data_IF_951486820441
#
_entry.id   IF_951486820441
#
_cell.length_a   1.000
_cell.length_b   1.000
_cell.length_c   1.000
_cell.angle_alpha   90.00
_cell.angle_beta   90.00
_cell.angle_gamma   90.00
#
_symmetry.space_group_name_H-M   'P 1'
#
loop_
_entity.id
_entity.type
_entity.pdbx_description
1 polymer ?
#
# COMPACT_ATOMS: atom_id res chain seq x y z
N UNK A 1 -79.35 -22.26 21.30
CA UNK A 1 -79.94 -21.24 20.42
C UNK A 1 -78.81 -20.83 19.75
N UNK A 2 -78.55 -21.62 18.35
CA UNK A 2 -77.58 -21.28 17.24
C UNK A 2 -76.13 -21.33 17.05
N UNK A 3 -75.15 -22.36 16.86
CA UNK A 3 -75.23 -22.87 15.84
C UNK A 3 -73.99 -22.02 15.59
N UNK A 4 -72.98 -22.43 15.06
CA UNK A 4 -71.94 -23.02 14.03
C UNK A 4 -70.50 -23.12 14.80
N UNK A 5 -70.03 -24.72 15.18
CA UNK A 5 -69.09 -26.11 14.40
C UNK A 5 -68.11 -25.16 13.76
N UNK A 6 -66.52 -25.66 13.73
CA UNK A 6 -65.90 -26.56 12.49
C UNK A 6 -65.06 -25.76 11.90
N UNK A 7 -63.93 -26.16 11.40
CA UNK A 7 -62.86 -27.25 12.37
C UNK A 7 -61.59 -26.98 11.12
N UNK A 8 -60.10 -27.06 11.46
CA UNK A 8 -59.22 -27.70 10.82
C UNK A 8 -58.69 -28.21 9.66
N UNK A 9 -57.49 -28.02 9.58
CA UNK A 9 -56.17 -28.53 8.38
C UNK A 9 -55.49 -27.44 7.85
N UNK A 10 -54.74 -27.05 7.69
CA UNK A 10 -53.27 -28.03 6.97
C UNK A 10 -53.10 -27.00 5.72
N UNK A 11 -51.80 -27.32 5.06
CA UNK A 11 -51.10 -26.66 3.97
C UNK A 11 -51.27 -26.53 2.73
N UNK A 12 -51.33 -25.63 2.06
CA UNK A 12 -50.86 -25.24 0.42
C UNK A 12 -49.73 -24.58 0.29
N UNK A 13 -48.90 -25.39 -0.49
CA UNK A 13 -48.04 -25.72 -1.22
C UNK A 13 -48.09 -24.58 -2.25
N UNK A 14 -47.13 -24.15 -2.98
CA UNK A 14 -46.33 -23.19 -4.29
C UNK A 14 -47.29 -23.17 -5.14
N UNK A 15 -46.98 -21.76 -6.52
CA UNK A 15 -47.14 -21.96 -7.35
C UNK A 15 -47.21 -20.15 -8.18
N UNK A 16 -45.79 -20.21 -8.52
CA UNK A 16 -45.51 -19.66 -9.32
C UNK A 16 -46.50 -18.67 -10.44
N UNK A 17 -46.68 -17.57 -10.77
CA UNK A 17 -46.53 -17.01 -11.65
C UNK A 17 -45.11 -16.07 -12.76
N UNK A 18 -45.09 -16.68 -14.18
CA UNK A 18 -44.33 -16.22 -15.26
C UNK A 18 -44.64 -14.94 -15.64
N UNK A 19 -43.37 -14.21 -16.46
CA UNK A 19 -43.25 -13.65 -17.41
C UNK A 19 -43.67 -12.25 -17.47
N UNK A 20 -42.90 -11.59 -17.10
CA UNK A 20 -42.91 -10.23 -18.18
C UNK A 20 -41.66 -10.03 -18.24
N UNK A 21 -40.38 -10.07 -19.53
CA UNK A 21 -39.39 -9.58 -19.96
C UNK A 21 -39.57 -8.95 -20.96
N UNK A 22 -38.80 -7.61 -19.99
CA UNK A 22 -38.83 -6.64 -20.60
C UNK A 22 -37.27 -6.57 -21.27
N UNK A 23 -37.37 -5.85 -22.69
CA UNK A 23 -36.13 -6.30 -23.67
C UNK A 23 -34.97 -5.11 -23.38
N UNK A 24 -33.37 -5.22 -23.04
CA UNK A 24 -32.65 -4.51 -22.87
C UNK A 24 -31.60 -5.27 -23.70
N UNK A 25 -31.34 -4.75 -24.80
CA UNK A 25 -30.34 -4.83 -25.92
C UNK A 25 -29.27 -5.33 -24.84
N UNK A 26 -28.07 -6.71 -25.59
CA UNK A 26 -26.84 -6.45 -25.16
C UNK A 26 -26.46 -7.27 -26.56
N UNK A 27 -26.46 -6.42 -27.96
CA UNK A 27 -25.92 -6.92 -28.71
C UNK A 27 -25.21 -5.62 -29.65
N UNK A 28 -23.21 -5.70 -29.13
CA UNK A 28 -22.43 -4.91 -30.31
C UNK A 28 -20.99 -5.37 -29.28
N UNK A 29 -20.45 -5.94 -29.36
CA UNK A 29 -18.87 -6.22 -29.44
C UNK A 29 -18.35 -7.34 -29.49
N UNK A 30 -18.94 -8.60 -30.45
CA UNK A 30 -18.36 -9.95 -30.81
C UNK A 30 -17.90 -9.88 -31.94
N UNK A 31 -16.96 -9.40 -32.97
CA UNK A 31 -16.18 -9.39 -33.89
C UNK A 31 -15.37 -9.00 -34.35
N UNK A 32 -14.29 -9.10 -33.90
CA UNK A 32 -12.46 -8.87 -34.52
C UNK A 32 -11.91 -10.05 -34.14
N UNK A 33 -11.94 -11.05 -34.47
CA UNK A 33 -10.85 -12.07 -34.50
C UNK A 33 -10.99 -13.09 -35.93
N UNK A 34 -9.86 -11.80 -36.73
CA UNK A 34 -9.22 -11.83 -38.41
C UNK A 34 -8.11 -11.40 -38.14
N UNK A 35 -7.32 -12.75 -38.22
CA UNK A 35 -5.68 -12.86 -38.90
C UNK A 35 -4.87 -12.09 -38.55
N UNK A 36 -4.36 -12.13 -37.11
CA UNK A 36 -2.83 -11.53 -37.68
C UNK A 36 -2.19 -12.74 -37.45
N UNK A 37 -1.36 -13.45 -38.71
CA UNK A 37 -0.39 -14.33 -37.85
C UNK A 37 1.00 -13.53 -37.86
N UNK A 38 1.46 -13.63 -36.51
CA UNK A 38 2.70 -13.19 -36.34
C UNK A 38 3.88 -13.85 -36.51
N UNK A 39 5.11 -13.56 -37.28
CA UNK A 39 6.15 -15.06 -37.61
C UNK A 39 6.51 -14.64 -35.96
N UNK A 40 6.80 -16.13 -35.87
CA UNK A 40 7.58 -17.06 -34.51
C UNK A 40 9.11 -15.77 -34.87
N UNK A 41 8.98 -14.90 -33.40
CA UNK A 41 10.50 -14.67 -33.40
C UNK A 41 11.18 -15.36 -32.64
N UNK A 42 12.34 -15.68 -33.13
CA UNK A 42 13.27 -16.65 -32.16
C UNK A 42 13.38 -16.27 -31.27
N UNK A 43 13.40 -17.40 -30.51
CA UNK A 43 13.95 -17.31 -28.87
C UNK A 43 15.13 -17.03 -28.92
N UNK A 44 15.98 -15.32 -28.32
CA UNK A 44 16.79 -15.32 -27.83
C UNK A 44 17.20 -16.15 -26.87
N UNK A 45 18.35 -16.98 -26.55
CA UNK A 45 19.05 -17.35 -25.87
C UNK A 45 18.64 -17.32 -24.70
N UNK A 46 17.98 -17.72 -23.47
CA UNK A 46 17.57 -17.21 -22.38
C UNK A 46 18.96 -16.46 -21.71
N UNK A 47 19.18 -15.17 -20.61
CA UNK A 47 20.26 -14.89 -20.54
C UNK A 47 20.54 -15.83 -18.87
N UNK A 48 21.86 -16.18 -18.90
CA UNK A 48 22.15 -17.03 -17.92
C UNK A 48 22.09 -16.34 -16.18
N UNK A 49 20.89 -16.88 -16.02
CA UNK A 49 20.41 -16.57 -14.52
C UNK A 49 21.27 -16.66 -13.10
N UNK A 50 22.29 -17.21 -13.64
CA UNK A 50 23.47 -17.23 -12.48
C UNK A 50 24.26 -16.37 -12.02
N UNK A 51 24.98 -15.54 -13.42
CA UNK A 51 25.86 -14.22 -13.56
C UNK A 51 24.65 -12.80 -13.38
N UNK A 52 23.74 -12.60 -13.80
CA UNK A 52 22.85 -12.03 -13.83
C UNK A 52 22.13 -11.59 -11.88
N UNK A 53 21.78 -12.50 -11.55
CA UNK A 53 21.29 -12.87 -10.38
C UNK A 53 21.29 -12.30 -9.14
N UNK A 54 23.03 -12.13 -8.85
CA UNK A 54 23.57 -11.60 -8.00
C UNK A 54 24.39 -9.81 -7.55
N UNK A 55 24.81 -10.06 -9.17
CA UNK A 55 25.05 -8.13 -9.75
C UNK A 55 23.87 -7.69 -9.76
N UNK A 56 22.55 -7.70 -10.30
CA UNK A 56 21.38 -6.89 -10.81
C UNK A 56 21.06 -6.61 -8.28
N UNK A 57 20.93 -7.93 -7.73
CA UNK A 57 21.10 -7.55 -6.42
C UNK A 57 21.30 -6.46 -5.81
N UNK A 58 23.00 -6.70 -5.93
CA UNK A 58 24.29 -5.72 -5.62
C UNK A 58 23.94 -4.37 -6.41
N UNK A 59 23.70 -3.82 -7.62
CA UNK A 59 23.13 -2.89 -8.49
C UNK A 59 21.86 -2.46 -7.60
N UNK A 60 20.51 -2.93 -7.14
CA UNK A 60 20.07 -2.35 -6.89
C UNK A 60 19.75 -1.06 -6.18
N UNK A 61 18.88 -0.68 -6.50
CA UNK A 61 19.09 1.16 -5.75
C UNK A 61 17.99 1.20 -4.60
N UNK A 62 17.86 1.28 -3.25
CA UNK A 62 16.99 1.51 -2.20
C UNK A 62 16.89 3.19 -1.95
N UNK A 63 15.91 3.99 -1.65
CA UNK A 63 15.85 4.94 -1.15
C UNK A 63 15.54 5.21 0.49
N UNK A 64 14.54 3.99 0.86
CA UNK A 64 13.85 4.01 2.31
C UNK A 64 14.66 4.61 3.41
N UNK A 65 16.14 4.15 3.34
CA UNK A 65 17.32 4.18 4.58
C UNK A 65 18.01 5.52 4.82
N UNK A 66 18.11 6.10 3.35
CA UNK A 66 18.70 7.38 3.89
C UNK A 66 17.85 8.62 3.28
N UNK A 67 16.94 8.37 2.45
CA UNK A 67 16.06 9.46 1.70
C UNK A 67 16.54 9.87 0.48
N UNK A 68 17.27 9.31 0.22
CA UNK A 68 18.95 8.88 -1.30
C UNK A 68 18.83 7.89 -1.89
N UNK A 69 18.76 7.91 -3.24
CA UNK A 69 18.91 6.79 -3.51
C UNK A 69 20.91 6.50 -3.66
N UNK A 70 20.51 5.08 -2.82
CA UNK A 70 21.85 4.26 -2.51
C UNK A 70 21.72 2.58 -2.93
N UNK A 71 23.03 2.17 -3.25
CA UNK A 71 23.17 0.85 -3.75
C UNK A 71 22.66 0.14 -2.19
N UNK A 72 22.13 -1.23 -2.70
CA UNK A 72 21.40 -2.23 -1.27
C UNK A 72 22.46 -2.71 -0.78
N UNK A 73 23.66 -2.77 -1.00
CA UNK A 73 24.57 -3.44 -0.51
C UNK A 73 24.88 -2.14 0.33
N UNK A 74 24.95 -1.06 0.10
CA UNK A 74 25.99 0.16 1.07
C UNK A 74 24.70 0.62 1.96
N UNK A 75 23.42 0.32 2.20
CA UNK A 75 22.44 0.76 3.24
C UNK A 75 22.81 0.38 4.61
N UNK A 76 23.03 0.83 5.19
CA UNK A 76 22.96 0.64 6.38
C UNK A 76 22.03 0.27 7.78
N UNK A 77 21.07 -0.76 7.38
CA UNK A 77 19.95 -1.02 7.79
C UNK A 77 19.50 -2.47 6.91
N UNK A 78 18.82 -3.33 7.78
CA UNK A 78 17.94 -4.25 7.49
C UNK A 78 17.11 -4.47 6.39
N UNK A 79 17.74 -3.85 5.26
CA UNK A 79 16.61 -3.61 4.03
C UNK A 79 15.84 -5.20 3.53
N UNK A 80 14.98 -5.25 2.99
CA UNK A 80 14.47 -6.27 2.47
C UNK A 80 13.64 -4.95 0.75
N UNK A 81 13.48 -5.91 -0.07
CA UNK A 81 13.22 -5.74 -1.40
C UNK A 81 12.24 -6.75 -2.12
N UNK A 82 10.88 -6.42 -2.15
CA UNK A 82 9.90 -6.82 -2.95
C UNK A 82 10.22 -6.24 -4.57
N UNK A 83 10.11 -7.13 -5.48
CA UNK A 83 10.81 -6.47 -6.88
C UNK A 83 9.42 -6.80 -7.52
N UNK A 84 9.42 -5.93 -8.88
CA UNK A 84 7.67 -6.13 -9.58
C UNK A 84 7.86 -7.51 -10.23
N UNK A 85 9.28 -8.35 -10.39
CA UNK A 85 8.79 -9.57 -11.03
C UNK A 85 8.75 -11.01 -9.53
N UNK A 86 9.37 -10.29 -8.21
CA UNK A 86 8.44 -11.02 -7.28
C UNK A 86 7.31 -11.24 -7.11
N UNK A 87 6.13 -9.94 -6.84
CA UNK A 87 5.24 -9.53 -6.99
C UNK A 87 4.22 -10.18 -8.22
N UNK A 88 4.48 -10.11 -9.89
CA UNK A 88 4.20 -10.98 -10.42
C UNK A 88 4.20 -12.13 -10.10
N UNK A 89 5.35 -12.74 -9.78
CA UNK A 89 5.01 -14.55 -9.90
C UNK A 89 4.61 -15.01 -8.49
N UNK A 90 4.19 -14.00 -7.35
CA UNK A 90 3.92 -14.23 -5.86
C UNK A 90 2.27 -14.87 -5.61
N UNK A 91 1.51 -14.26 -6.78
CA UNK A 91 0.11 -14.55 -7.16
C UNK A 91 -1.09 -13.71 -5.68
N UNK A 92 -0.13 -13.06 -5.21
CA UNK A 92 -0.87 -11.92 -4.10
C UNK A 92 -2.03 -11.26 -4.86
N UNK A 93 -2.82 -11.08 -3.93
CA UNK A 93 -4.67 -10.40 -4.81
C UNK A 93 -4.45 -8.83 -3.53
N UNK A 94 -3.87 -8.85 -2.60
CA UNK A 94 -3.58 -7.49 -1.40
C UNK A 94 -2.77 -7.52 -1.58
N UNK A 95 -1.74 -6.09 -1.26
CA UNK A 95 -0.42 -5.42 -0.87
C UNK A 95 0.03 -6.37 0.42
N UNK A 96 -1.07 -6.42 1.81
CA UNK A 96 -0.87 -7.33 3.08
C UNK A 96 -0.53 -8.24 2.68
N UNK A 97 -0.70 -9.33 1.77
CA UNK A 97 -0.39 -10.60 1.07
C UNK A 97 1.47 -10.60 0.16
N UNK A 98 1.49 -9.65 -0.36
CA UNK A 98 2.64 -9.10 -0.44
C UNK A 98 3.76 -9.36 0.59
N UNK A 99 3.36 -8.08 1.65
CA UNK A 99 4.07 -8.11 2.88
C UNK A 99 4.44 -9.83 3.66
N UNK A 100 3.86 -10.82 3.60
CA UNK A 100 4.09 -12.11 4.03
C UNK A 100 5.53 -12.21 3.20
N UNK A 101 6.15 -12.21 2.25
CA UNK A 101 7.16 -12.36 1.69
C UNK A 101 8.21 -12.11 2.31
N UNK A 102 8.25 -10.67 3.19
CA UNK A 102 9.40 -10.18 3.79
C UNK A 102 9.72 -10.94 5.07
N UNK A 103 10.91 -11.75 5.80
CA UNK A 103 11.47 -12.53 6.42
C UNK A 103 11.35 -11.12 8.00
N UNK A 104 10.20 -12.11 9.00
CA UNK A 104 10.31 -10.83 10.30
C UNK A 104 8.99 -9.63 9.70
N UNK A 105 8.71 -9.91 8.82
CA UNK A 105 7.71 -9.11 8.59
C UNK A 105 6.13 -10.19 9.19
N UNK A 106 5.09 -9.74 10.10
CA UNK A 106 4.12 -10.66 10.25
C UNK A 106 2.77 -10.34 9.71
N UNK A 107 2.18 -10.58 8.65
CA UNK A 107 0.61 -10.36 8.84
C UNK A 107 -0.24 -11.69 9.01
N UNK A 108 -1.06 -11.19 10.02
CA UNK A 108 -2.38 -11.87 10.47
C UNK A 108 -3.52 -11.39 9.83
N UNK A 109 -4.32 -12.18 9.22
CA UNK A 109 -5.94 -12.01 8.32
C UNK A 109 -6.34 -12.00 9.94
N UNK A 110 -6.93 -11.23 9.70
CA UNK A 110 -8.35 -11.61 10.94
C UNK A 110 -9.27 -11.81 10.72
N UNK A 111 -9.79 -11.37 9.53
CA UNK A 111 -10.79 -11.71 8.65
C UNK A 111 -10.94 -11.00 7.16
N UNK A 112 -12.12 -11.03 6.73
CA UNK A 112 -12.14 -10.94 4.95
C UNK A 112 -11.28 -9.66 4.59
N UNK A 113 -11.51 -8.45 5.09
CA UNK A 113 -11.32 -6.93 5.06
C UNK A 113 -10.17 -6.58 5.95
N UNK A 114 -9.62 -7.65 7.08
CA UNK A 114 -8.86 -6.81 7.75
C UNK A 114 -7.56 -7.60 7.80
N UNK A 115 -6.13 -6.55 8.06
CA UNK A 115 -4.82 -7.00 8.86
C UNK A 115 -4.39 -6.68 9.50
N UNK A 116 -3.35 -7.31 10.00
CA UNK A 116 -2.77 -7.08 11.42
C UNK A 116 -1.11 -7.12 10.60
N UNK A 117 -0.31 -5.97 10.35
CA UNK A 117 1.00 -6.01 9.82
C UNK A 117 1.78 -5.60 10.63
N UNK A 118 2.43 -6.47 11.22
CA UNK A 118 3.57 -5.97 12.15
C UNK A 118 4.85 -6.62 12.22
N UNK A 119 5.90 -6.08 12.61
CA UNK A 119 7.80 -6.10 12.15
C UNK A 119 8.18 -6.57 13.91
N UNK A 120 8.70 -7.66 13.79
CA UNK A 120 9.55 -8.45 14.88
C UNK A 120 9.06 -8.80 15.82
N UNK A 121 8.11 -9.04 16.04
CA UNK A 121 6.77 -9.32 17.24
C UNK A 121 5.64 -7.94 17.43
N UNK A 122 6.07 -7.23 17.24
CA UNK A 122 5.26 -6.15 17.34
C UNK A 122 3.99 -6.21 16.37
N UNK A 123 2.47 -7.21 16.68
CA UNK A 123 1.77 -7.04 15.43
C UNK A 123 0.62 -6.66 15.91
N UNK A 124 -0.28 -6.01 15.88
CA UNK A 124 -1.50 -5.11 16.14
C UNK A 124 -2.50 -4.97 14.70
N UNK A 125 -4.02 -4.90 15.07
CA UNK A 125 -4.52 -4.63 13.35
C UNK A 125 -4.30 -3.58 13.42
N UNK A 126 -4.11 -2.68 14.45
CA UNK A 126 -3.59 -1.04 14.15
C UNK A 126 -2.12 -0.92 14.16
N UNK A 127 -1.08 -1.74 13.97
CA UNK A 127 0.40 -1.56 14.96
C UNK A 127 0.95 -0.62 14.33
N UNK A 128 0.70 -0.14 15.86
CA UNK A 128 1.56 1.41 16.11
C UNK A 128 3.21 1.36 15.33
N UNK A 129 3.13 2.53 15.24
CA UNK A 129 4.95 2.44 14.87
C UNK A 129 5.17 1.76 14.02
N UNK A 130 4.78 1.46 12.93
CA UNK A 130 5.36 0.81 11.74
C UNK A 130 4.69 1.98 10.58
N UNK A 131 5.62 2.98 9.94
CA UNK A 131 5.93 3.97 8.88
C UNK A 131 5.50 3.24 7.43
N UNK A 132 4.02 3.69 7.17
CA UNK A 132 4.43 3.02 5.51
C UNK A 132 3.74 4.01 4.72
N UNK A 133 4.87 4.11 3.36
CA UNK A 133 4.64 4.98 2.56
C UNK A 133 4.15 4.27 1.07
N UNK A 134 3.85 5.67 0.06
CA UNK A 134 3.31 5.39 -1.07
C UNK A 134 3.55 6.20 -1.67
N UNK A 135 4.70 6.08 -2.49
CA UNK A 135 5.52 7.32 -3.47
C UNK A 135 5.43 8.15 -2.32
N UNK A 136 6.22 8.43 -1.12
CA UNK A 136 6.60 9.13 -0.25
C UNK A 136 5.37 9.50 0.76
N UNK A 137 4.23 9.57 0.41
CA UNK A 137 3.34 10.14 0.44
C UNK A 137 2.68 8.96 2.18
N UNK A 138 2.80 9.58 3.45
CA UNK A 138 2.16 8.63 4.71
C UNK A 138 0.56 8.60 4.47
N UNK A 139 0.40 7.26 4.41
CA UNK A 139 -0.54 6.34 4.58
C UNK A 139 -1.01 5.85 6.11
N UNK A 140 -0.56 6.24 7.08
CA UNK A 140 -0.89 6.61 8.38
C UNK A 140 -2.36 6.96 8.46
N UNK A 141 -3.30 6.31 9.63
CA UNK A 141 -4.13 7.08 10.16
C UNK A 141 -3.93 7.65 11.65
N UNK A 142 -4.02 9.05 12.04
CA UNK A 142 -3.99 9.46 13.17
C UNK A 142 -4.63 9.00 14.48
N UNK A 143 -5.82 8.54 13.92
CA UNK A 143 -6.95 8.33 15.20
C UNK A 143 -6.84 6.96 15.98
N UNK A 144 -5.85 6.08 15.16
CA UNK A 144 -5.46 4.61 15.47
C UNK A 144 -4.12 4.50 15.76
N UNK A 145 -3.79 5.18 15.47
CA UNK A 145 -2.27 5.06 14.93
C UNK A 145 -1.37 4.32 14.03
N UNK A 146 -2.65 3.80 12.85
CA UNK A 146 -1.87 2.35 12.21
C UNK A 146 -2.27 3.20 10.68
N UNK A 147 -2.56 1.65 9.62
CA UNK A 147 -2.55 2.05 8.73
C UNK A 147 -4.09 1.38 8.06
N UNK A 148 -5.26 1.67 7.42
CA UNK A 148 -6.20 0.93 7.14
C UNK A 148 -6.21 -0.20 5.92
N UNK A 149 -5.42 -0.83 5.93
CA UNK A 149 -4.91 -1.59 4.54
C UNK A 149 -6.09 -2.14 3.46
N UNK A 150 -7.32 -2.20 3.77
CA UNK A 150 -8.23 -2.35 3.32
C UNK A 150 -8.90 -0.95 1.95
N UNK A 151 -8.25 -0.50 1.90
CA UNK A 151 -8.32 0.66 1.23
C UNK A 151 -6.97 1.54 0.55
N UNK A 152 -5.57 0.54 0.96
CA UNK A 152 -4.73 0.40 0.29
C UNK A 152 -4.51 -0.05 -0.80
N UNK A 153 -5.34 0.05 -2.06
CA UNK A 153 -5.56 -1.29 -3.20
C UNK A 153 -4.95 -0.99 -4.62
N UNK A 154 -4.01 -0.14 -4.63
CA UNK A 154 -2.61 0.02 -5.34
C UNK A 154 -2.93 -0.97 -5.88
N UNK A 155 -2.60 -0.80 -7.57
CA UNK A 155 -2.45 -2.00 -8.60
C UNK A 155 -1.02 -2.35 -8.19
N UNK A 156 -1.02 -3.80 -7.97
CA UNK A 156 0.05 -4.31 -7.88
C UNK A 156 1.02 -4.83 -8.95
N UNK A 157 0.32 -4.57 -9.90
CA UNK A 157 1.39 -4.82 -11.35
C UNK A 157 2.10 -3.56 -11.37
N UNK A 158 1.25 -2.46 -10.72
CA UNK A 158 2.08 -0.89 -11.20
C UNK A 158 3.04 -0.57 -9.92
N UNK A 159 3.36 -1.47 -8.91
CA UNK A 159 4.02 -1.45 -8.19
C UNK A 159 5.57 -1.63 -8.82
N UNK A 160 6.56 -1.05 -8.69
CA UNK A 160 8.11 -1.27 -8.91
C UNK A 160 8.80 -1.74 -8.27
N UNK A 161 8.70 -1.72 -6.76
CA UNK A 161 9.26 -2.22 -5.99
C UNK A 161 8.42 -1.92 -4.15
N UNK A 162 9.02 -2.77 -2.73
CA UNK A 162 8.32 -2.73 -2.80
C UNK A 162 9.53 -2.75 -1.00
N UNK A 163 10.12 -1.92 -0.32
CA UNK A 163 11.09 -1.60 0.16
C UNK A 163 10.76 -1.85 1.85
N UNK A 164 11.40 -2.77 2.36
CA UNK A 164 10.75 -2.90 4.22
C UNK A 164 12.22 -2.68 4.80
N UNK A 165 12.35 -2.12 5.67
CA UNK A 165 13.36 -1.67 6.74
C UNK A 165 12.62 -1.97 8.35
N UNK A 166 13.77 -3.32 8.35
CA UNK A 166 13.39 -3.86 9.51
C UNK A 166 13.99 -3.36 11.06
N UNK A 167 13.58 -2.60 11.49
CA UNK A 167 14.29 -1.68 12.91
C UNK A 167 14.22 -0.32 13.14
N UNK A 168 14.13 0.02 13.99
CA UNK A 168 14.25 1.80 14.51
C UNK A 168 14.59 2.98 13.02
N UNK A 169 13.44 3.16 12.09
CA UNK A 169 14.21 4.66 11.30
C UNK A 169 13.58 5.73 11.53
N UNK A 170 13.31 5.76 13.11
CA UNK A 170 12.75 7.25 13.66
C UNK A 170 13.90 8.52 13.88
N UNK A 171 14.84 8.27 13.37
CA UNK A 171 15.95 9.66 12.94
C UNK A 171 15.39 9.62 12.10
N UNK A 172 15.42 9.25 11.11
CA UNK A 172 15.09 9.79 9.43
C UNK A 172 13.53 10.35 9.14
N UNK A 173 12.76 9.08 9.88
CA UNK A 173 11.39 8.78 9.49
C UNK A 173 10.28 9.76 10.86
N UNK A 174 10.69 10.00 11.59
CA UNK A 174 10.04 10.48 12.50
C UNK A 174 9.32 9.99 13.80
N UNK A 175 8.47 9.45 14.52
CA UNK A 175 8.32 9.10 15.51
C UNK A 175 6.86 7.77 15.10
N UNK A 176 6.68 7.51 13.83
CA UNK A 176 5.85 6.71 13.48
C UNK A 176 6.91 5.55 13.45
N UNK A 177 8.04 5.75 13.17
CA UNK A 177 9.11 4.79 12.10
C UNK A 177 10.08 3.67 13.23
N UNK A 178 9.37 3.32 14.64
CA UNK A 178 10.37 2.67 15.46
C UNK A 178 10.42 1.60 15.10
N UNK A 179 9.44 0.62 14.65
CA UNK A 179 9.44 -0.74 14.52
C UNK A 179 10.44 -0.88 13.21
N UNK A 180 9.64 -0.36 12.31
CA UNK A 180 10.20 -0.03 10.30
C UNK A 180 9.61 0.84 9.89
N UNK A 181 10.17 0.76 8.55
CA UNK A 181 9.38 1.92 7.16
C UNK A 181 9.48 0.91 6.23
N UNK A 182 7.96 -0.03 5.78
CA UNK A 182 7.50 -0.05 4.23
C UNK A 182 7.34 1.55 3.48
N UNK A 183 7.97 1.24 2.25
CA UNK A 183 8.12 2.27 1.34
C UNK A 183 7.70 1.50 -0.02
N UNK A 184 6.19 2.04 -0.44
CA UNK A 184 6.05 1.07 -1.59
C UNK A 184 6.21 1.97 -2.16
N UNK A 185 7.20 1.73 -3.68
CA UNK A 185 7.08 2.53 -4.95
C UNK A 185 6.71 2.16 -6.17
N UNK A 186 5.81 3.22 -6.92
CA UNK A 186 5.34 2.89 -8.21
C UNK A 186 6.09 3.13 -9.38
N UNK A 187 5.82 2.36 -10.12
CA UNK A 187 6.32 2.42 -12.04
C UNK A 187 6.23 3.88 -12.64
N UNK A 188 6.96 4.33 -13.12
CA UNK A 188 6.58 6.13 -13.52
C UNK A 188 5.75 5.53 -14.93
N UNK A 189 5.01 6.59 -15.25
CA UNK A 189 4.09 6.29 -16.16
C UNK A 189 5.04 5.90 -17.36
N UNK A 190 6.27 6.52 -17.61
CA UNK A 190 7.10 6.27 -19.37
C UNK A 190 6.89 4.41 -18.77
N UNK A 191 7.26 3.76 -17.61
CA UNK A 191 7.03 2.58 -17.77
C UNK A 191 5.60 1.65 -17.61
N UNK A 192 4.85 2.50 -17.94
CA UNK A 192 3.58 1.13 -18.03
C UNK A 192 2.66 2.23 -18.79
N UNK A 193 3.07 1.83 -20.45
CA UNK A 193 2.29 2.66 -21.86
C UNK A 193 1.88 1.55 -22.07
N UNK A 194 1.03 1.93 -23.23
CA UNK A 194 -0.61 1.18 -23.33
C UNK A 194 -1.62 0.88 -22.97
N UNK A 195 -2.59 -0.14 -23.55
CA UNK A 195 -3.55 -0.39 -22.41
C UNK A 195 -3.11 -1.52 -22.16
N UNK A 196 -3.36 -1.94 -20.67
CA UNK A 196 -3.33 -3.19 -19.49
C UNK A 196 -5.11 -3.71 -19.05
N UNK A 197 -5.28 -5.15 -19.37
CA UNK A 197 -6.54 -5.45 -18.42
C UNK A 197 -6.15 -6.43 -17.86
N UNK A 198 -6.65 -6.55 -16.43
CA UNK A 198 -6.95 -8.30 -16.14
C UNK A 198 -8.14 -8.48 -14.83
N UNK A 199 -8.65 -9.63 -15.31
CA UNK A 199 -9.77 -10.05 -14.41
C UNK A 199 -9.25 -11.30 -13.99
N UNK A 200 -9.66 -11.44 -12.54
CA UNK A 200 -9.62 -12.56 -11.77
C UNK A 200 -10.73 -12.59 -10.97
N UNK A 201 -10.81 -14.47 -10.71
CA UNK A 201 -12.34 -14.51 -10.06
C UNK A 201 -11.49 -16.03 -8.78
N UNK A 202 -12.16 -15.93 -8.14
CA UNK A 202 -11.59 -17.23 -6.83
C UNK A 202 -13.01 -17.59 -6.32
N UNK A 203 -12.65 -18.22 -5.23
CA UNK A 203 -13.22 -18.77 -4.18
C UNK A 203 -13.86 -17.79 -3.10
N UNK A 204 -12.41 -16.85 -2.97
CA UNK A 204 -12.26 -15.91 -1.63
C UNK A 204 -12.84 -13.86 -2.72
N UNK A 205 -12.00 -14.09 -3.21
CA UNK A 205 -11.87 -13.19 -4.75
C UNK A 205 -12.58 -13.01 -5.78
N UNK A 206 -13.87 -13.13 -5.42
CA UNK A 206 -15.22 -13.17 -6.21
C UNK A 206 -14.76 -12.67 -7.46
N UNK A 207 -14.64 -11.30 -7.80
CA UNK A 207 -14.36 -10.17 -8.99
C UNK A 207 -13.18 -9.46 -8.51
N UNK A 208 -11.62 -9.45 -9.08
CA UNK A 208 -10.92 -8.35 -9.14
C UNK A 208 -10.78 -8.01 -10.97
N UNK A 209 -11.24 -7.19 -11.20
CA UNK A 209 -10.93 -6.32 -12.62
C UNK A 209 -10.43 -4.76 -12.32
N UNK A 210 -9.08 -4.60 -13.86
CA UNK A 210 -8.34 -4.33 -13.75
C UNK A 210 -8.36 -3.54 -15.14
N UNK A 211 -8.21 -2.20 -15.17
CA UNK A 211 -8.14 -1.57 -16.70
C UNK A 211 -7.01 -0.54 -16.52
N UNK A 212 -6.07 -0.18 -17.04
CA UNK A 212 -5.15 0.94 -17.27
C UNK A 212 -4.63 1.69 -18.76
N UNK A 213 -4.25 2.53 -18.79
CA UNK A 213 -4.15 3.13 -20.17
C UNK A 213 -3.13 3.77 -19.73
N UNK A 214 -1.96 4.04 -20.40
CA UNK A 214 -1.33 5.18 -20.18
C UNK A 214 -0.66 5.34 -21.87
N UNK A 215 -0.12 6.89 -22.19
CA UNK A 215 0.60 7.16 -23.40
C UNK A 215 1.34 8.55 -22.68
N UNK A 216 2.42 8.79 -23.99
CA UNK A 216 3.08 9.99 -24.06
C UNK A 216 2.51 11.15 -24.86
N UNK A 217 2.38 12.11 -24.43
CA UNK A 217 2.31 13.54 -25.25
C UNK A 217 3.43 14.00 -26.16
N UNK A 218 3.01 14.60 -26.92
CA UNK A 218 3.75 15.77 -28.32
C UNK A 218 4.89 16.78 -27.55
N UNK A 219 4.57 16.97 -26.20
CA UNK A 219 5.41 17.77 -25.57
C UNK A 219 6.64 16.54 -24.76
N UNK A 220 6.59 15.42 -24.80
CA UNK A 220 7.68 14.57 -23.87
C UNK A 220 6.73 13.93 -22.53
N UNK A 221 5.71 14.55 -22.00
CA UNK A 221 4.79 13.95 -20.77
C UNK A 221 4.66 12.52 -20.66
N UNK A 222 4.68 11.57 -19.96
CA UNK A 222 3.96 10.36 -20.04
C UNK A 222 2.94 10.44 -18.91
N UNK A 223 1.86 9.75 -18.89
CA UNK A 223 0.70 10.02 -18.13
C UNK A 223 0.28 8.66 -18.22
N UNK A 224 -0.45 7.91 -17.27
CA UNK A 224 -1.27 6.91 -17.16
C UNK A 224 -2.52 7.22 -16.26
N UNK A 225 -3.76 6.55 -17.08
CA UNK A 225 -4.47 6.32 -15.59
C UNK A 225 -5.42 4.64 -15.79
N UNK A 226 -5.45 4.72 -14.64
CA UNK A 226 -6.47 2.78 -14.53
C UNK A 226 -7.55 3.22 -13.28
N UNK A 227 -8.27 2.68 -13.58
CA UNK A 227 -9.40 1.73 -12.50
C UNK A 227 -9.30 0.45 -12.20
N UNK A 228 -9.94 0.19 -11.17
CA UNK A 228 -10.27 -1.50 -10.44
C UNK A 228 -11.26 -1.46 -9.68
N UNK A 229 -11.65 -2.42 -9.87
CA UNK A 229 -13.11 -3.17 -9.04
C UNK A 229 -12.66 -4.48 -8.59
N UNK A 230 -12.86 -4.64 -6.92
CA UNK A 230 -12.18 -5.47 -6.17
C UNK A 230 -13.52 -5.89 -5.51
N UNK A 231 -13.85 -7.30 -5.41
CA UNK A 231 -14.97 -7.40 -4.91
C UNK A 231 -14.83 -9.37 -4.01
N UNK A 232 -14.75 -9.33 -2.58
CA UNK A 232 -14.40 -10.24 -1.70
C UNK A 232 -15.64 -10.60 -1.01
N UNK A 233 -15.94 -12.13 -1.01
CA UNK A 233 -16.54 -12.93 -0.40
C UNK A 233 -16.20 -12.88 0.85
N UNK A 234 -16.89 -13.14 1.82
CA UNK A 234 -17.03 -13.45 3.16
C UNK A 234 -15.62 -14.59 3.73
N UNK A 235 -15.02 -14.06 4.99
CA UNK A 235 -14.15 -15.21 4.88
C UNK A 235 -15.42 -16.49 5.80
N UNK A 236 -14.76 -17.76 6.18
CA UNK A 236 -15.38 -18.98 6.58
C UNK A 236 -15.08 -18.56 7.94
N UNK A 237 -16.58 -18.44 8.56
CA UNK A 237 -16.61 -18.05 9.83
C UNK A 237 -17.23 -19.49 11.02
N UNK A 238 -16.67 -19.89 11.76
CA UNK A 238 -17.64 -21.21 12.29
C UNK A 238 -18.35 -21.12 12.53
N UNK A 239 -18.89 -19.79 12.72
CA UNK A 239 -20.70 -19.16 13.05
C UNK A 239 -21.34 -19.59 12.54
N UNK A 240 -21.01 -19.74 10.84
CA UNK A 240 -22.22 -19.06 9.62
C UNK A 240 -22.29 -17.64 9.47
N UNK A 241 -22.04 -16.81 10.17
CA UNK A 241 -22.54 -15.83 9.74
C UNK A 241 -21.39 -15.05 9.24
N UNK A 242 -22.18 -14.85 7.62
CA UNK A 242 -21.16 -13.65 6.78
C UNK A 242 -20.73 -12.39 6.72
N UNK A 243 -20.64 -11.94 7.52
CA UNK A 243 -20.29 -10.55 7.55
C UNK A 243 -19.62 -9.75 7.18
N UNK A 244 -18.33 -10.24 6.88
CA UNK A 244 -17.03 -9.06 6.28
C UNK A 244 -16.48 -9.33 4.99
N UNK A 245 -17.51 -9.43 3.90
CA UNK A 245 -17.24 -9.41 2.54
C UNK A 245 -17.23 -8.09 2.18
N UNK A 246 -16.69 -8.04 1.03
CA UNK A 246 -16.17 -6.24 0.92
C UNK A 246 -15.59 -6.29 -0.33
N UNK A 247 -16.33 -4.84 -1.24
CA UNK A 247 -15.96 -4.26 -1.99
C UNK A 247 -15.34 -3.17 -2.24
N UNK A 248 -15.05 -2.81 -2.91
CA UNK A 248 -13.71 -1.14 -3.27
C UNK A 248 -13.79 -1.45 -5.00
N UNK A 249 -14.42 0.06 -5.36
CA UNK A 249 -13.94 0.59 -6.38
C UNK A 249 -12.75 1.40 -6.24
N UNK A 250 -11.82 1.66 -7.01
CA UNK A 250 -10.61 2.46 -6.66
C UNK A 250 -10.58 2.37 -8.88
N UNK A 251 -9.95 4.00 -8.50
CA UNK A 251 -9.47 4.91 -9.70
C UNK A 251 -8.20 6.01 -9.30
N UNK A 252 -7.47 6.52 -10.45
CA UNK A 252 -5.96 6.89 -9.95
C UNK A 252 -5.37 7.07 -11.63
N UNK A 253 -4.38 8.10 -11.44
CA UNK A 253 -3.61 8.70 -12.41
C UNK A 253 -2.38 8.92 -11.82
N UNK A 254 -1.26 9.17 -13.06
CA UNK A 254 -0.04 9.40 -12.71
C UNK A 254 -0.19 10.29 -13.90
N UNK A 255 1.18 11.77 -13.99
CA UNK A 255 1.51 12.36 -14.84
C UNK A 255 3.24 12.42 -14.26
N UNK A 256 4.09 11.93 -15.50
CA UNK A 256 5.30 12.45 -15.26
C UNK A 256 6.03 13.28 -16.93
N UNK A 257 6.78 14.80 -16.22
CA UNK A 257 7.02 15.18 -17.11
C UNK A 257 8.68 15.94 -16.64
N UNK A 258 9.34 15.94 -17.90
CA UNK A 258 10.53 16.73 -17.72
C UNK A 258 11.18 17.72 -18.06
N UNK A 259 10.23 19.06 -17.66
CA UNK A 259 10.53 20.34 -18.40
C UNK A 259 12.15 20.69 -18.30
N UNK A 260 12.66 20.82 -19.75
CA UNK A 260 14.03 20.52 -19.66
C UNK A 260 14.87 19.99 -19.14
N UNK A 261 15.75 19.92 -18.99
CA UNK A 261 17.27 18.57 -18.79
C UNK A 261 17.27 18.89 -17.19
N UNK A 262 16.80 19.71 -16.48
CA UNK A 262 17.10 19.78 -14.89
C UNK A 262 15.67 19.28 -13.99
N UNK A 263 14.72 19.51 -14.59
CA UNK A 263 13.16 19.31 -13.81
C UNK A 263 12.78 18.20 -14.11
N UNK A 264 12.34 17.23 -13.16
CA UNK A 264 11.53 16.21 -13.43
C UNK A 264 9.86 16.26 -12.08
N UNK A 265 8.66 16.29 -13.01
CA UNK A 265 7.77 16.61 -12.21
C UNK A 265 6.97 15.70 -12.34
N UNK A 266 6.34 15.02 -11.05
CA UNK A 266 5.36 14.11 -10.73
C UNK A 266 4.02 14.60 -10.24
N UNK A 267 2.97 14.24 -10.91
CA UNK A 267 1.94 14.60 -10.64
C UNK A 267 0.79 13.02 -10.56
N UNK A 268 0.06 12.95 -9.58
CA UNK A 268 -0.23 11.81 -9.42
C UNK A 268 -1.60 12.03 -8.20
N UNK A 269 -2.49 11.32 -8.97
CA UNK A 269 -4.33 11.22 -7.54
C UNK A 269 -4.69 10.22 -7.78
N UNK A 270 -5.14 9.58 -6.68
CA UNK A 270 -6.50 8.87 -6.26
C UNK A 270 -7.73 8.64 -5.83
N UNK A 271 -8.92 7.93 -6.57
CA UNK A 271 -9.83 7.99 -5.45
C UNK A 271 -10.19 6.55 -5.43
N UNK A 272 -10.94 6.40 -3.99
CA UNK A 272 -11.52 4.95 -3.81
C UNK A 272 -12.92 5.23 -3.07
N UNK A 273 -13.86 4.51 -3.47
CA UNK A 273 -15.11 3.92 -2.59
C UNK A 273 -15.97 2.63 -2.47
N UNK A 274 -16.53 2.53 -1.75
CA UNK A 274 -16.67 1.16 -0.92
C UNK A 274 -17.48 0.38 -0.45
N UNK A 275 -17.45 -0.21 0.15
CA UNK A 275 -17.94 -1.14 1.48
C UNK A 275 -17.55 -2.16 2.12
N UNK A 276 -16.99 -2.21 3.37
CA UNK A 276 -16.40 -3.48 4.22
C UNK A 276 -17.21 -3.90 4.99
N UNK A 277 -18.25 -5.21 5.29
CA UNK A 277 -18.96 -5.54 6.22
C UNK A 277 -18.11 -5.91 7.51
N UNK A 278 -18.50 -5.68 8.70
CA UNK A 278 -18.10 -5.45 9.69
C UNK A 278 -19.18 -6.35 11.08
N UNK A 279 -18.14 -6.79 12.00
CA UNK A 279 -19.26 -7.16 13.17
C UNK A 279 -18.50 -6.67 14.24
N UNK A 280 -19.09 -5.99 14.97
CA UNK A 280 -18.09 -5.28 16.19
C UNK A 280 -19.49 -5.03 17.37
N UNK A 281 -18.86 -5.26 18.45
CA UNK A 281 -19.88 -5.14 19.96
C UNK A 281 -19.57 -3.87 20.13
N UNK A 282 -20.80 -3.24 20.32
CA UNK A 282 -21.24 -2.32 20.85
C UNK A 282 -22.14 -2.22 22.51
N UNK A 283 -21.69 -1.50 23.50
CA UNK A 283 -21.85 -1.38 24.95
C UNK A 283 -23.12 -0.76 25.37
N UNK A 284 -24.04 -1.26 26.02
CA UNK A 284 -25.95 -0.74 25.60
C UNK A 284 -25.50 -0.53 27.51
N UNK A 285 -26.38 0.55 27.80
CA UNK A 285 -27.12 0.70 29.12
C UNK A 285 -28.08 -0.40 29.62
N UNK A 286 -28.55 -0.84 29.35
CA UNK A 286 -29.02 -2.15 29.60
C UNK A 286 -28.68 -3.10 29.20
N UNK A 287 -28.75 -4.51 30.27
CA UNK A 287 -28.20 -5.76 29.56
C UNK A 287 -28.86 -6.39 28.78
N UNK A 288 -28.15 -6.96 28.09
CA UNK A 288 -26.74 -8.01 28.77
C UNK A 288 -25.62 -6.52 28.57
N UNK A 289 -25.71 -5.31 28.86
CA UNK A 289 -24.55 -4.04 28.14
C UNK A 289 -23.76 -4.39 27.28
N UNK A 290 -23.77 -5.26 26.39
CA UNK A 290 -23.05 -5.33 25.18
C UNK A 290 -24.11 -5.76 23.64
N UNK A 291 -24.02 -5.38 22.73
CA UNK A 291 -24.68 -6.00 22.04
C UNK A 291 -23.50 -6.37 20.45
N UNK A 292 -23.91 -7.20 20.07
CA UNK A 292 -23.44 -7.52 18.89
C UNK A 292 -23.72 -6.74 17.31
N UNK A 293 -23.51 -6.00 16.93
CA UNK A 293 -23.95 -5.57 15.43
C UNK A 293 -23.17 -5.70 14.52
N UNK A 294 -24.11 -6.04 13.39
CA UNK A 294 -23.39 -6.49 11.49
C UNK A 294 -23.63 -5.19 10.95
N UNK A 295 -22.93 -4.79 10.45
CA UNK A 295 -23.40 -3.68 9.72
C UNK A 295 -22.20 -3.55 8.85
N UNK A 296 -22.58 -2.95 7.41
CA UNK A 296 -21.47 -2.12 6.43
C UNK A 296 -20.59 -1.24 7.13
N UNK A 297 -19.47 -0.92 6.92
CA UNK A 297 -18.28 0.31 6.92
C UNK A 297 -18.40 0.83 5.53
N UNK A 298 -19.00 1.98 5.68
CA UNK A 298 -18.97 3.08 4.50
C UNK A 298 -17.21 3.60 3.88
N UNK A 299 -16.70 3.37 3.27
CA UNK A 299 -15.43 3.54 3.01
C UNK A 299 -15.03 4.86 1.60
N UNK A 300 -14.62 6.08 1.74
CA UNK A 300 -14.45 6.78 0.65
C UNK A 300 -13.01 7.44 0.96
N UNK A 301 -12.32 8.20 -0.15
CA UNK A 301 -11.19 8.69 0.33
C UNK A 301 -10.08 8.89 -1.58
N UNK A 302 -9.72 9.97 -1.24
CA UNK A 302 -8.56 10.37 -2.20
C UNK A 302 -7.52 11.28 -2.21
N UNK A 303 -6.55 11.25 -2.82
CA UNK A 303 -5.57 11.95 -2.58
C UNK A 303 -4.98 12.50 -3.95
N UNK A 304 -4.33 13.66 -3.79
CA UNK A 304 -3.39 14.49 -4.87
C UNK A 304 -2.06 14.44 -4.51
N UNK A 305 -0.96 14.20 -5.28
CA UNK A 305 0.32 14.51 -4.95
C UNK A 305 1.00 15.62 -5.68
N UNK A 306 1.72 16.18 -5.73
CA UNK A 306 2.68 16.79 -6.61
C UNK A 306 3.80 16.73 -5.70
N UNK A 307 4.81 16.15 -7.06
CA UNK A 307 6.40 16.47 -6.37
C UNK A 307 7.13 17.23 -8.08
N UNK A 308 8.25 17.91 -7.48
CA UNK A 308 8.90 18.18 -8.66
C UNK A 308 10.63 18.13 -7.68
N UNK A 309 11.29 17.43 -8.58
CA UNK A 309 12.89 17.06 -8.66
C UNK A 309 13.69 18.17 -9.31
N UNK A 310 14.17 19.29 -8.86
CA UNK A 310 15.45 20.03 -9.61
C UNK A 310 16.72 19.42 -9.25
N UNK A 311 17.80 19.10 -10.55
CA UNK A 311 18.98 19.13 -10.64
C UNK A 311 19.38 20.13 -10.66
N UNK A 312 20.39 20.75 -9.72
CA UNK A 312 21.42 21.72 -9.65
C UNK A 312 22.66 21.87 -10.17
N UNK A 313 23.12 20.65 -10.25
CA UNK A 313 24.21 19.85 -10.81
C UNK A 313 24.48 18.27 -10.40
N UNK A 314 25.68 18.08 -10.90
CA UNK A 314 26.15 16.59 -10.57
C UNK A 314 26.60 16.31 -9.23
N UNK A 315 26.13 16.86 -8.19
CA UNK A 315 26.32 16.64 -6.96
C UNK A 315 25.15 17.04 -6.07
N UNK A 316 23.96 17.84 -6.39
CA UNK A 316 23.03 18.27 -5.89
C UNK A 316 21.76 18.45 -6.49
N UNK A 317 20.94 17.69 -5.56
CA UNK A 317 19.48 18.03 -6.14
C UNK A 317 18.49 18.57 -5.08
N UNK A 318 17.03 19.29 -5.33
CA UNK A 318 15.97 19.55 -4.10
C UNK A 318 14.65 18.89 -4.98
N UNK A 319 14.29 18.64 -3.59
CA UNK A 319 12.85 17.74 -4.07
C UNK A 319 11.77 18.94 -3.41
N UNK A 320 11.00 19.33 -3.96
CA UNK A 320 9.67 19.56 -3.40
C UNK A 320 8.61 18.70 -3.63
N UNK A 321 7.89 18.29 -2.17
CA UNK A 321 6.64 17.14 -2.16
C UNK A 321 5.49 18.02 -1.88
N UNK A 322 4.19 18.15 -2.37
CA UNK A 322 3.12 18.52 -1.28
C UNK A 322 2.08 17.57 -1.72
N UNK A 323 1.11 17.12 -0.62
CA UNK A 323 0.20 15.94 -0.97
C UNK A 323 -1.26 16.45 -0.16
N UNK A 324 -1.90 16.81 -0.60
CA UNK A 324 -3.69 16.11 0.35
C UNK A 324 -4.29 15.55 0.28
N UNK A 325 -4.76 14.65 1.17
CA UNK A 325 -5.24 13.50 1.69
C UNK A 325 -6.55 13.41 2.07
N UNK A 326 -7.53 12.94 1.77
CA UNK A 326 -9.28 13.02 2.27
C UNK A 326 -9.60 11.25 2.65
N UNK A 327 -10.10 11.38 3.53
CA UNK A 327 -10.37 10.11 4.36
C UNK A 327 -11.90 9.87 4.98
N UNK A 328 -12.33 9.47 4.38
CA UNK A 328 -14.13 8.96 5.06
C UNK A 328 -14.15 7.61 5.37
N UNK A 329 -14.38 7.23 6.44
CA UNK A 329 -14.61 5.81 7.15
C UNK A 329 -15.81 6.11 8.20
N UNK A 330 -17.06 5.48 7.74
CA UNK A 330 -17.90 5.32 8.73
C UNK A 330 -18.14 4.00 9.45
N UNK A 331 -18.41 3.55 10.40
CA UNK A 331 -18.56 2.69 10.99
C UNK A 331 -19.34 2.72 12.38
N UNK A 332 -20.02 1.23 12.66
CA UNK A 332 -20.95 1.38 13.71
C UNK A 332 -20.42 2.22 14.97
N UNK A 333 -19.09 1.96 15.63
CA UNK A 333 -18.40 2.19 16.57
C UNK A 333 -17.70 4.20 16.39
N UNK A 334 -17.82 4.22 15.00
CA UNK A 334 -17.28 5.84 15.27
C UNK A 334 -17.22 5.78 13.61
N UNK A 335 -17.53 7.49 13.05
CA UNK A 335 -17.00 7.96 11.98
C UNK A 335 -15.45 8.64 12.09
N UNK A 336 -14.56 8.84 11.53
CA UNK A 336 -13.86 9.44 10.60
C UNK A 336 -13.75 10.66 9.28
N UNK A 337 -13.88 11.50 9.56
CA UNK A 337 -14.21 12.29 8.61
C UNK A 337 -12.38 13.62 8.39
N UNK A 338 -11.69 12.85 7.53
CA UNK A 338 -10.14 13.70 7.86
C UNK A 338 -9.83 14.31 6.17
N UNK A 339 -9.39 15.50 6.94
CA UNK A 339 -8.37 16.06 5.61
C UNK A 339 -6.63 16.11 6.36
N UNK A 340 -6.26 15.78 5.35
CA UNK A 340 -4.50 15.81 5.69
C UNK A 340 -3.71 16.79 4.28
N UNK A 341 -2.95 17.23 4.97
CA UNK A 341 -2.09 18.62 3.62
C UNK A 341 -0.73 18.31 4.43
N UNK A 342 0.17 17.81 3.40
CA UNK A 342 1.56 18.01 3.32
C UNK A 342 2.27 18.45 2.79
N UNK A 343 4.12 19.18 3.23
CA UNK A 343 4.70 19.72 2.18
C UNK A 343 6.04 19.42 3.01
N UNK A 344 6.47 18.89 2.03
CA UNK A 344 8.18 18.56 1.97
C UNK A 344 8.98 19.36 1.32
N UNK A 345 9.99 19.66 1.97
CA UNK A 345 11.29 20.38 1.18
C UNK A 345 12.33 19.45 1.52
N UNK A 346 13.39 19.39 0.57
CA UNK A 346 14.56 18.49 0.61
C UNK A 346 15.36 19.43 0.24
N UNK A 347 17.05 19.26 0.28
CA UNK A 347 18.11 19.53 0.22
C UNK A 347 18.69 18.56 -0.19
N UNK A 348 19.20 18.11 -0.91
CA UNK A 348 21.15 17.17 -1.03
C UNK A 348 21.82 17.39 -1.73
N UNK A 349 22.85 17.58 -1.06
CA UNK A 349 24.69 17.96 -1.55
C UNK A 349 25.38 16.85 -1.00
N UNK A 350 26.23 16.59 -2.06
CA UNK A 350 27.16 15.77 -1.81
C UNK A 350 28.82 17.34 -1.79
N UNK A 351 29.25 17.23 -0.60
CA UNK A 351 30.16 18.21 -0.32
C UNK A 351 31.98 17.77 -0.74
N UNK A 352 31.84 16.81 -0.91
CA UNK A 352 32.91 15.38 -1.20
C UNK A 352 32.84 14.37 -1.31
N UNK A 353 33.98 13.26 -2.39
CA UNK A 353 34.01 12.31 -2.11
C UNK A 353 32.82 11.09 -1.20
N UNK A 354 33.40 11.40 -0.05
CA UNK A 354 32.86 10.92 1.25
C UNK A 354 31.97 11.50 2.54
N UNK A 355 31.58 12.75 1.96
CA UNK A 355 30.84 14.00 2.49
C UNK A 355 29.54 14.23 2.49
N UNK A 356 28.30 13.61 2.35
CA UNK A 356 26.98 14.09 1.89
C UNK A 356 26.20 14.45 3.17
N UNK A 357 25.31 15.91 2.59
CA UNK A 357 24.30 16.80 3.54
C UNK A 357 22.80 16.26 3.14
N UNK A 358 22.44 15.88 3.84
CA UNK A 358 20.41 16.29 3.81
C UNK A 358 20.05 17.13 4.47
N UNK A 359 19.32 18.01 3.98
CA UNK A 359 18.49 19.05 5.28
C UNK A 359 17.07 19.23 4.25
N UNK A 360 16.12 19.76 5.29
CA UNK A 360 14.89 19.50 4.68
C UNK A 360 14.00 20.37 5.99
N UNK A 361 12.97 20.39 5.18
CA UNK A 361 11.07 20.96 6.34
C UNK A 361 10.34 20.29 6.07
N UNK A 362 9.63 19.93 7.05
CA UNK A 362 8.10 19.24 6.66
C UNK A 362 6.82 20.10 7.51
N UNK A 363 5.46 20.53 7.28
CA UNK A 363 4.98 20.67 7.52
C UNK A 363 3.85 20.11 6.94
N UNK A 364 2.96 18.95 7.79
CA UNK A 364 2.05 18.09 8.29
C UNK A 364 0.52 18.96 8.87
N UNK A 365 -0.50 19.10 8.15
CA UNK A 365 -2.02 19.31 9.18
C UNK A 365 -2.76 18.46 8.31
N UNK A 366 -3.57 17.60 9.57
CA UNK A 366 -4.14 16.64 9.84
C UNK A 366 -5.37 17.40 10.54
N UNK A 367 -6.47 17.41 9.86
CA UNK A 367 -7.46 18.05 10.84
C UNK A 367 -8.87 17.08 10.34
N UNK A 368 -9.91 16.71 11.36
CA UNK A 368 -10.70 15.92 11.58
C UNK A 368 -12.16 17.14 10.80
N UNK A 369 -12.98 16.55 9.91
CA UNK A 369 -14.32 17.75 9.77
C UNK A 369 -15.06 17.69 11.08
N UNK A 370 -16.10 18.62 11.49
CA UNK A 370 -16.81 18.85 12.34
C UNK A 370 -18.07 17.48 12.16
N UNK A 371 -17.73 16.73 12.50
CA UNK A 371 -19.31 15.47 12.84
C UNK A 371 -19.30 15.33 14.31
N UNK A 372 -20.09 14.66 14.43
CA UNK A 372 -21.28 14.64 15.68
C UNK A 372 -20.55 13.82 16.45
N UNK A 373 -19.62 13.88 17.38
CA UNK A 373 -19.50 12.59 18.64
C UNK A 373 -21.27 13.16 19.29
N UNK A 374 -21.65 11.95 18.87
CA UNK A 374 -22.82 11.70 19.93
C UNK A 374 -22.23 10.94 21.38
N UNK A 375 -21.35 11.77 22.25
CA UNK A 375 -21.35 11.19 23.33
C UNK A 375 -20.48 12.54 24.46
N UNK A 376 -20.95 12.34 26.17
CA UNK A 376 -20.23 13.54 26.53
C UNK A 376 -19.03 13.22 26.98
N UNK A 377 -18.25 14.42 26.07
CA UNK A 377 -17.07 15.24 26.34
C UNK A 377 -16.24 14.86 27.81
N UNK A 378 -14.83 14.64 27.57
CA UNK A 378 -13.93 15.24 27.73
C UNK A 378 -12.88 15.94 27.29
N UNK A 379 -12.61 17.56 27.31
CA UNK A 379 -11.78 18.22 26.84
C UNK A 379 -10.33 17.16 27.04
N UNK A 380 -9.93 16.71 25.94
CA UNK A 380 -8.23 17.04 26.23
C UNK A 380 -7.24 18.11 25.10
N UNK A 381 -6.72 18.10 25.70
CA UNK A 381 -6.13 19.13 24.55
C UNK A 381 -5.34 18.40 23.79
N UNK A 382 -5.30 18.23 22.47
CA UNK A 382 -4.45 18.07 21.11
C UNK A 382 -3.13 18.40 21.34
N UNK A 383 -1.77 18.42 21.71
CA UNK A 383 -0.68 18.57 21.78
C UNK A 383 -0.16 17.87 20.75
N UNK A 384 0.39 19.56 19.37
CA UNK A 384 0.81 19.69 18.08
C UNK A 384 2.18 19.47 18.48
N UNK A 385 2.84 17.88 17.70
CA UNK A 385 4.64 18.22 17.56
C UNK A 385 4.48 19.23 16.39
N UNK A 386 5.09 20.59 17.14
CA UNK A 386 5.85 21.37 16.06
C UNK A 386 6.99 21.12 15.35
N UNK A 387 6.73 21.91 14.44
CA UNK A 387 7.62 21.28 12.84
C UNK A 387 9.29 20.92 13.28
N UNK A 388 9.26 19.80 13.18
CA UNK A 388 10.40 19.60 13.12
C UNK A 388 11.05 19.89 11.97
N UNK A 389 12.72 20.63 11.87
CA UNK A 389 13.53 21.33 11.39
C UNK A 389 14.70 19.91 11.80
N UNK A 390 15.36 19.25 10.36
CA UNK A 390 16.27 17.94 10.51
C UNK A 390 16.68 18.48 9.86
N UNK A 391 18.48 18.25 10.33
CA UNK A 391 19.62 18.56 9.67
C UNK A 391 20.53 16.75 9.66
N UNK A 392 20.92 16.17 8.91
CA UNK A 392 20.97 14.84 8.96
C UNK A 392 22.52 14.95 8.31
N UNK A 393 23.72 15.04 9.18
CA UNK A 393 25.26 14.26 8.64
C UNK A 393 26.13 13.41 8.72
N UNK A 394 26.43 12.55 7.46
CA UNK A 394 26.84 11.65 7.21
C UNK A 394 28.36 11.59 7.06
N UNK A 395 28.86 10.52 7.25
CA UNK A 395 30.62 10.36 6.95
C UNK A 395 30.49 8.75 6.23
N UNK A 396 30.95 8.78 5.01
CA UNK A 396 30.68 7.60 4.05
C UNK A 396 32.07 7.01 4.75
N UNK A 397 32.28 5.75 5.69
CA UNK A 397 33.15 5.27 5.73
C UNK A 397 33.44 4.09 4.61
N UNK A 398 33.92 3.88 3.39
CA UNK A 398 34.34 2.64 2.14
C UNK A 398 34.91 1.67 3.77
N UNK A 399 35.03 0.95 4.44
CA UNK A 399 35.31 -0.32 4.58
C UNK A 399 36.18 -1.27 3.51
N UNK A 400 37.29 -0.50 3.18
CA UNK A 400 37.84 -1.89 2.18
C UNK A 400 38.32 -2.76 3.04
N UNK A 401 38.04 -4.26 3.19
CA UNK A 401 39.19 -5.30 3.94
C UNK A 401 40.32 -5.19 3.54
N UNK A 402 41.19 -4.67 4.48
CA UNK A 402 42.88 -5.04 4.33
C UNK A 402 42.78 -6.27 4.94
N UNK A 403 43.20 -6.94 3.33
CA UNK A 403 43.57 -8.01 3.40
C UNK A 403 44.93 -8.20 5.11
N UNK A 404 44.74 -9.38 5.78
CA UNK A 404 45.76 -9.46 6.31
C UNK A 404 47.29 -9.86 5.86
N UNK A 405 48.21 -9.41 5.57
CA UNK A 405 49.27 -10.27 5.20
C UNK A 405 49.70 -10.73 6.19
N UNK A 406 49.86 -12.03 6.21
CA UNK A 406 51.04 -13.03 6.18
C UNK A 406 51.08 -12.77 8.21
N UNK A 407 51.07 -14.46 8.40
CA UNK A 407 51.94 -15.30 9.26
C UNK A 407 51.50 -15.30 10.90
N UNK A 408 50.78 -15.80 11.45
CA UNK A 408 51.69 -16.63 12.31
C UNK A 408 50.79 -18.31 12.53
N UNK A 409 51.73 -19.32 12.26
CA UNK A 409 51.83 -20.81 12.95
C UNK A 409 52.35 -20.94 14.77
N UNK A 410 50.84 -21.24 15.24
CA UNK A 410 50.82 -22.16 16.37
C UNK A 410 49.67 -22.96 16.67
N UNK A 411 50.32 -24.28 16.61
CA UNK A 411 49.88 -25.50 17.72
C UNK A 411 48.20 -25.52 18.07
N UNK A 412 47.59 -26.69 17.25
CA UNK A 412 46.97 -27.63 17.90
C UNK A 412 47.38 -28.29 19.45
N UNK A 413 46.60 -27.89 20.55
CA UNK A 413 46.11 -28.81 21.73
C UNK A 413 45.11 -29.15 22.50
N UNK A 414 44.53 -30.52 22.02
CA UNK A 414 43.99 -31.30 22.76
C UNK A 414 43.68 -30.78 24.13
N UNK A 415 42.30 -30.70 24.59
CA UNK A 415 41.72 -31.55 26.11
C UNK A 415 40.61 -31.71 26.09
N UNK A 416 40.25 -33.02 26.17
CA UNK A 416 38.86 -34.03 26.89
C UNK A 416 38.81 -33.31 28.10
N UNK A 417 37.36 -33.32 28.99
CA UNK A 417 36.91 -33.72 30.30
C UNK A 417 37.23 -32.38 30.66
N UNK A 418 36.48 -32.10 31.95
CA UNK A 418 35.19 -32.42 32.54
C UNK A 418 33.39 -32.28 32.15
#
# INVERSE_FOLDING_TARGET
MREATLGSDSPKNRQSPLLRSGLFLPAALMAVAAGFSQPALCQDAAPDLTTVGIEAVMNMEVTSVSKTPERFMEAAAAVQVITSEDIRRSGATTLPDLLRLVPGVQVARVNSNTWAVGVRGFTSTLSRSLLVLIDGRSVYSPLFAGVYWDVQDILLNDIDRIEVIRGPGATLWGANAVNGVINIITKSAQATQGAYTSIRGGNEDRVLATGRFGGKTSGGMAFRAYGRFADHDPEFHQNADDYDGWHLGHAGFRADADPGERDHVTIQGDHYDGRAGQRTVISTYSAPYSQTVEEDAELSGGNLLGQWRRRLGEDSDTTLQVYYDRTHRSQTNFTEDRDTFDVEFRHHLRLASRHELLWGACVSSSAPHRGRCSGPRPRAPCACPRGSRAIWWRRGSSIRPRRPSSGCRARRTSRRSV
#
